data_IF_095809853702
#
_entry.id   IF_095809853702
#
_cell.length_a   1.000
_cell.length_b   1.000
_cell.length_c   1.000
_cell.angle_alpha   90.00
_cell.angle_beta   90.00
_cell.angle_gamma   90.00
#
_symmetry.space_group_name_H-M   'P 1'
#
loop_
_entity.id
_entity.type
_entity.pdbx_description
1 polymer ?
#
# COMPACT_ATOMS: atom_id res chain seq x y z
N UNK A 1 -22.24 15.44 -8.09
CA UNK A 1 -21.84 14.32 -7.45
C UNK A 1 -21.40 13.21 -8.03
N UNK A 2 -20.42 12.69 -7.60
CA UNK A 2 -20.00 11.28 -8.36
C UNK A 2 -20.21 10.14 -7.72
N UNK A 3 -20.92 9.31 -7.54
CA UNK A 3 -21.17 8.53 -7.03
C UNK A 3 -20.36 7.24 -7.13
N UNK A 4 -19.26 7.09 -6.20
CA UNK A 4 -18.63 5.62 -6.08
C UNK A 4 -19.47 4.80 -6.28
N UNK A 5 -19.66 3.71 -6.90
CA UNK A 5 -19.57 2.65 -7.28
C UNK A 5 -18.80 2.05 -6.61
N UNK A 6 -18.89 1.43 -5.18
CA UNK A 6 -18.12 0.37 -4.83
C UNK A 6 -18.94 -0.74 -5.60
N UNK A 7 -18.21 -1.16 -6.09
CA UNK A 7 -18.50 -2.67 -6.95
C UNK A 7 -18.01 -3.36 -5.45
N UNK A 8 -19.07 -4.46 -4.90
CA UNK A 8 -18.46 -5.13 -3.85
C UNK A 8 -17.66 -6.52 -4.51
N UNK A 9 -16.36 -6.24 -4.24
CA UNK A 9 -15.09 -6.81 -4.78
C UNK A 9 -14.81 -8.39 -4.00
N UNK A 10 -16.14 -9.00 -3.69
CA UNK A 10 -16.25 -10.06 -2.86
C UNK A 10 -16.34 -11.34 -4.13
N UNK A 11 -15.22 -11.40 -5.10
CA UNK A 11 -15.38 -12.42 -6.02
C UNK A 11 -14.09 -13.28 -5.39
N UNK A 12 -14.40 -14.64 -5.41
CA UNK A 12 -13.41 -15.44 -4.89
C UNK A 12 -12.35 -15.76 -6.04
N UNK A 13 -12.74 -15.01 -7.08
CA UNK A 13 -11.76 -14.88 -8.26
C UNK A 13 -10.74 -14.03 -8.39
N UNK A 14 -11.36 -12.89 -8.11
CA UNK A 14 -10.75 -11.40 -7.98
C UNK A 14 -9.60 -11.55 -6.62
N UNK A 15 -9.49 -12.17 -5.40
CA UNK A 15 -8.65 -12.71 -4.20
C UNK A 15 -7.41 -13.06 -5.29
N UNK A 16 -7.60 -14.31 -5.99
CA UNK A 16 -6.71 -15.22 -6.24
C UNK A 16 -5.82 -14.66 -7.46
N UNK A 17 -6.86 -13.10 -8.58
CA UNK A 17 -5.59 -12.50 -9.29
C UNK A 17 -4.52 -11.47 -8.23
N UNK A 18 -5.51 -11.24 -7.14
CA UNK A 18 -4.56 -10.14 -6.74
C UNK A 18 -3.27 -11.10 -6.00
N UNK A 19 -3.73 -11.63 -4.81
CA UNK A 19 -2.42 -12.54 -4.85
C UNK A 19 -1.24 -12.95 -5.99
N UNK A 20 -1.64 -13.67 -6.85
CA UNK A 20 -1.18 -13.69 -7.97
C UNK A 20 0.04 -12.28 -9.03
N UNK A 21 -0.48 -11.07 -8.87
CA UNK A 21 0.07 -10.06 -8.53
C UNK A 21 0.78 -9.21 -8.08
N UNK A 22 0.60 -9.76 -6.45
CA UNK A 22 1.31 -9.35 -5.45
C UNK A 22 2.44 -10.37 -5.53
N UNK A 23 2.25 -11.46 -6.13
CA UNK A 23 3.58 -12.39 -5.89
C UNK A 23 4.67 -12.17 -6.68
N UNK A 24 3.54 -11.95 -8.10
CA UNK A 24 4.93 -11.22 -9.43
C UNK A 24 5.48 -10.04 -9.57
N UNK A 25 5.02 -9.19 -8.25
CA UNK A 25 5.66 -7.76 -8.21
C UNK A 25 6.25 -7.64 -6.56
N UNK A 26 7.59 -6.89 -6.71
CA UNK A 26 8.45 -6.84 -5.26
C UNK A 26 8.69 -5.55 -4.96
N UNK A 27 8.18 -4.61 -5.79
CA UNK A 27 8.25 -3.34 -5.37
C UNK A 27 7.39 -2.32 -5.72
N UNK A 28 6.54 -1.78 -4.77
CA UNK A 28 5.51 -1.24 -5.14
C UNK A 28 5.71 0.24 -5.14
N UNK A 29 4.74 1.49 -5.36
CA UNK A 29 5.01 2.79 -5.84
C UNK A 29 3.95 3.53 -4.64
N UNK A 30 4.67 3.87 -3.36
CA UNK A 30 3.72 4.59 -2.57
C UNK A 30 3.45 6.11 -2.70
N UNK A 31 2.35 6.63 -2.51
CA UNK A 31 2.34 7.90 -2.29
C UNK A 31 1.80 8.32 -0.67
N UNK A 32 2.53 8.99 -0.13
CA UNK A 32 2.26 9.56 1.15
C UNK A 32 2.04 11.30 1.12
N UNK A 33 0.98 11.41 2.12
CA UNK A 33 0.37 12.56 2.09
C UNK A 33 0.92 13.26 3.36
N UNK A 34 1.12 14.44 3.70
CA UNK A 34 1.98 14.91 4.82
C UNK A 34 0.65 15.72 5.63
N UNK A 35 0.34 16.05 7.20
CA UNK A 35 -0.72 16.99 7.56
C UNK A 35 -0.67 18.22 6.81
N UNK A 36 0.37 18.37 6.13
CA UNK A 36 0.34 19.75 5.79
C UNK A 36 0.04 20.06 4.29
N UNK A 37 -0.43 18.65 3.78
CA UNK A 37 -1.16 18.33 2.48
C UNK A 37 -0.01 18.43 1.24
N UNK A 38 1.57 17.91 1.70
CA UNK A 38 2.29 17.77 0.76
C UNK A 38 2.82 16.48 0.41
N UNK A 39 2.68 16.48 -0.97
CA UNK A 39 2.59 14.18 -1.17
C UNK A 39 3.82 14.27 -1.79
N UNK A 40 4.20 12.84 -1.52
CA UNK A 40 5.23 12.54 -1.82
C UNK A 40 5.16 11.14 -2.49
N UNK A 41 6.10 10.94 -3.78
CA UNK A 41 5.99 9.38 -4.87
C UNK A 41 7.42 8.77 -4.31
N UNK A 42 6.91 7.55 -3.42
CA UNK A 42 8.43 6.82 -3.34
C UNK A 42 8.08 4.97 -3.60
N UNK A 43 9.31 4.70 -4.30
CA UNK A 43 9.53 3.24 -4.45
C UNK A 43 9.56 2.63 -3.24
N UNK A 44 9.37 1.40 -2.75
CA UNK A 44 10.33 0.57 -1.72
C UNK A 44 9.55 -0.75 -2.21
N UNK A 45 10.55 -1.24 -1.86
CA UNK A 45 10.04 -3.41 -1.12
C UNK A 45 9.19 -3.33 -0.74
N UNK A 46 8.43 -4.52 -0.76
CA UNK A 46 7.07 -5.16 0.50
C UNK A 46 7.57 -6.94 0.30
N UNK A 47 6.80 -7.13 1.12
CA UNK A 47 6.12 -7.89 1.56
C UNK A 47 4.55 -7.53 2.09
N UNK A 48 3.85 -9.13 1.32
CA UNK A 48 2.11 -9.25 2.27
C UNK A 48 2.20 -10.49 3.33
N UNK A 49 0.67 -10.55 3.42
CA UNK A 49 0.54 -12.06 4.16
C UNK A 49 -0.72 -12.21 3.50
N UNK A 50 -1.60 -13.36 4.22
CA UNK A 50 -2.96 -13.96 3.69
C UNK A 50 -3.66 -13.32 4.19
N UNK A 51 -3.89 -12.24 4.64
CA UNK A 51 -4.85 -10.85 5.26
C UNK A 51 -4.77 -9.89 4.15
N UNK A 52 -3.75 -10.06 3.18
CA UNK A 52 -3.48 -8.41 2.02
C UNK A 52 -2.62 -7.50 3.52
N UNK A 53 -1.88 -7.87 4.32
CA UNK A 53 -1.32 -7.06 5.00
C UNK A 53 0.09 -6.74 3.99
N UNK A 54 0.15 -5.32 3.86
CA UNK A 54 1.88 -5.00 3.28
C UNK A 54 2.38 -4.30 4.42
N UNK A 55 3.97 -4.97 4.15
CA UNK A 55 4.62 -4.56 4.87
C UNK A 55 5.86 -3.64 4.28
N UNK A 56 6.39 -2.81 4.43
CA UNK A 56 6.98 -2.03 3.56
C UNK A 56 8.62 -2.17 4.31
N UNK A 57 9.68 -2.96 3.59
CA UNK A 57 10.92 -2.84 4.18
C UNK A 57 11.58 -1.73 3.80
N UNK A 58 12.32 -1.70 4.84
CA UNK A 58 13.15 0.34 4.71
C UNK A 58 14.04 0.07 5.43
N UNK A 59 15.32 0.25 5.36
CA UNK A 59 16.91 0.56 6.00
C UNK A 59 16.53 0.86 7.27
N UNK A 60 16.64 0.39 8.27
CA UNK A 60 16.56 0.24 9.82
C UNK A 60 17.18 2.06 10.07
N UNK A 61 18.26 2.41 9.22
CA UNK A 61 19.04 3.53 9.41
C UNK A 61 18.43 4.96 8.33
N UNK A 62 17.64 4.33 7.63
CA UNK A 62 16.99 5.39 7.00
C UNK A 62 16.34 6.57 7.71
N UNK A 63 17.16 7.76 7.86
CA UNK A 63 17.09 8.86 8.46
C UNK A 63 15.24 9.53 7.45
N UNK A 64 14.80 8.85 6.96
CA UNK A 64 12.90 8.81 6.21
C UNK A 64 11.79 9.15 7.57
N UNK A 65 10.82 10.46 6.99
CA UNK A 65 10.26 10.35 8.26
C UNK A 65 9.88 9.28 9.08
N UNK A 66 10.12 8.98 10.44
CA UNK A 66 9.98 8.04 11.45
C UNK A 66 8.61 8.62 11.76
N UNK A 67 8.29 10.06 11.30
CA UNK A 67 6.70 10.21 12.22
C UNK A 67 5.19 9.65 11.50
N UNK A 68 5.59 8.99 10.67
CA UNK A 68 3.98 9.29 9.51
C UNK A 68 4.14 8.00 9.01
N UNK A 69 4.14 6.47 9.26
CA UNK A 69 3.92 5.64 8.57
C UNK A 69 2.39 4.94 9.63
N UNK A 70 2.14 6.10 10.42
CA UNK A 70 0.50 6.06 10.93
C UNK A 70 -0.37 5.87 9.86
N UNK A 71 -0.62 4.95 9.65
CA UNK A 71 -1.82 4.12 8.85
C UNK A 71 -2.95 4.66 9.76
N UNK A 72 -3.85 5.60 9.00
CA UNK A 72 -4.98 6.11 9.65
C UNK A 72 -5.50 5.71 10.57
N UNK A 73 -4.98 6.75 12.08
CA UNK A 73 -6.26 6.79 12.78
C UNK A 73 -7.59 7.09 11.94
#
# INVERSE_FOLDING_TARGET
>A
MFKFNRLDYNDKDSNKGLFEILEHNKILSLTTVTPKGKAYINTAFYAFDEKLRIYIITDPKSIGPQEKFLCCD
#
